data_IF_364410973092
#
_entry.id   IF_364410973092
#
_cell.length_a   1.000
_cell.length_b   1.000
_cell.length_c   1.000
_cell.angle_alpha   90.00
_cell.angle_beta   90.00
_cell.angle_gamma   90.00
#
_symmetry.space_group_name_H-M   'P 1'
#
loop_
_entity.id
_entity.type
_entity.pdbx_description
1 polymer ?
#
# COMPACT_ATOMS: atom_id res chain seq x y z
N UNK A 1 -14.76 2.20 -15.59
CA UNK A 1 -15.00 3.37 -14.73
C UNK A 1 -15.85 3.56 -13.68
N UNK A 2 -16.79 3.31 -13.30
CA UNK A 2 -17.83 3.22 -12.31
C UNK A 2 -17.70 1.82 -11.43
N UNK A 3 -17.64 0.72 -12.17
CA UNK A 3 -16.95 -0.48 -10.92
C UNK A 3 -15.78 -0.79 -10.30
N UNK A 4 -15.19 0.14 -11.29
CA UNK A 4 -13.68 0.33 -10.62
C UNK A 4 -13.23 1.54 -9.39
N UNK A 5 -14.33 2.68 -9.68
CA UNK A 5 -14.64 3.65 -8.60
C UNK A 5 -15.11 2.98 -7.05
N UNK A 6 -16.40 2.05 -7.30
CA UNK A 6 -16.86 1.51 -6.35
C UNK A 6 -15.85 0.76 -5.47
N UNK A 7 -15.22 -0.38 -6.52
CA UNK A 7 -14.31 -1.27 -5.71
C UNK A 7 -13.34 -0.75 -5.51
N UNK A 8 -12.47 0.63 -5.59
CA UNK A 8 -11.46 1.82 -4.92
C UNK A 8 -12.15 1.73 -3.50
N UNK A 9 -13.41 2.69 -3.46
CA UNK A 9 -13.99 3.14 -2.14
C UNK A 9 -14.05 2.06 -1.46
N UNK A 10 -14.54 0.62 -1.91
CA UNK A 10 -14.67 -0.23 -0.65
C UNK A 10 -13.08 -1.17 -0.15
N UNK A 11 -12.26 -0.84 -0.96
CA UNK A 11 -10.85 -1.35 -0.81
C UNK A 11 -10.34 0.15 0.02
N UNK A 12 -10.70 1.33 -0.10
CA UNK A 12 -9.92 1.99 0.45
C UNK A 12 -10.30 2.16 1.67
N UNK A 13 -11.69 1.78 2.09
CA UNK A 13 -12.11 1.51 3.86
C UNK A 13 -11.72 0.16 4.68
N UNK A 14 -11.42 -0.98 3.28
CA UNK A 14 -10.49 -1.95 4.04
C UNK A 14 -8.96 -1.25 4.41
N UNK A 15 -8.35 -0.95 3.67
CA UNK A 15 -7.13 -0.16 3.78
C UNK A 15 -7.26 0.99 4.68
N UNK A 16 -8.48 1.84 5.07
CA UNK A 16 -7.96 2.25 6.60
C UNK A 16 -8.13 1.67 7.75
N UNK A 17 -9.37 0.35 7.50
CA UNK A 17 -8.99 -0.12 9.19
C UNK A 17 -8.17 -1.22 9.03
N UNK A 18 -7.44 -1.61 8.56
CA UNK A 18 -5.95 -2.50 8.41
C UNK A 18 -5.18 -1.49 8.76
N UNK A 19 -4.75 -0.27 8.50
CA UNK A 19 -4.04 0.69 8.60
C UNK A 19 -4.24 0.98 10.75
N UNK A 20 -5.77 1.33 10.99
CA UNK A 20 -5.73 1.55 12.16
C UNK A 20 -5.39 0.28 13.16
N UNK A 21 -5.73 -0.96 12.30
CA UNK A 21 -5.22 -2.29 12.90
C UNK A 21 -3.99 -2.16 13.13
N UNK A 22 -3.30 -1.98 12.46
CA UNK A 22 -1.27 -2.50 12.42
C UNK A 22 -1.07 -0.82 13.47
N UNK A 23 -1.93 0.01 13.29
CA UNK A 23 -1.18 0.68 14.83
C UNK A 23 -1.78 0.43 15.97
N UNK A 24 -3.11 0.00 16.12
CA UNK A 24 -3.29 -0.56 17.53
C UNK A 24 -2.78 -1.93 17.98
N UNK A 25 -2.14 -2.50 16.70
CA UNK A 25 -1.47 -3.82 17.67
C UNK A 25 0.36 -3.18 17.46
N UNK A 26 0.29 -1.96 17.32
CA UNK A 26 2.10 -1.61 17.20
C UNK A 26 3.03 -2.40 15.98
N UNK A 27 2.07 -3.07 15.18
CA UNK A 27 2.79 -3.84 13.83
C UNK A 27 3.37 -2.88 13.08
N UNK A 28 2.98 -1.56 13.40
CA UNK A 28 3.65 -0.17 11.73
C UNK A 28 5.04 -0.47 11.70
N UNK A 29 5.69 -1.01 12.45
CA UNK A 29 7.35 -1.14 12.57
C UNK A 29 7.75 -2.75 12.30
N UNK A 30 6.82 -3.46 12.08
CA UNK A 30 6.76 -5.39 11.88
C UNK A 30 7.71 -5.59 11.25
N UNK A 31 8.72 -4.92 9.99
CA UNK A 31 9.04 -5.30 8.91
C UNK A 31 10.43 -3.77 8.62
N UNK A 32 11.69 -4.42 8.98
CA UNK A 32 12.60 -3.04 8.89
C UNK A 32 12.49 -2.56 7.64
N UNK A 33 12.54 -3.28 6.59
CA UNK A 33 12.80 -2.59 5.38
C UNK A 33 11.21 -1.93 4.76
N UNK A 34 10.91 -1.64 3.19
CA UNK A 34 10.44 -1.04 2.48
C UNK A 34 10.82 -0.71 1.38
N UNK A 35 10.31 -1.84 -0.26
CA UNK A 35 8.33 -2.90 0.30
C UNK A 35 8.89 -3.92 0.85
N UNK A 36 9.83 -4.25 1.09
CA UNK A 36 9.92 -6.08 1.47
C UNK A 36 9.57 -5.96 2.67
N UNK A 37 9.67 -7.27 3.46
CA UNK A 37 9.47 -7.13 4.83
C UNK A 37 10.71 -8.52 5.01
N UNK A 38 12.22 -8.76 5.86
CA UNK A 38 13.63 -8.85 6.09
C UNK A 38 14.06 -9.23 4.59
N UNK A 39 13.80 -7.80 3.80
CA UNK A 39 14.61 -8.67 2.51
C UNK A 39 13.94 -9.61 1.55
N UNK A 40 12.93 -9.70 2.07
CA UNK A 40 11.50 -10.67 0.96
C UNK A 40 10.76 -10.01 0.79
N UNK A 41 10.09 -10.35 -0.25
CA UNK A 41 8.50 -9.65 -0.60
C UNK A 41 7.76 -10.21 0.33
N UNK A 42 7.93 -10.92 0.71
CA UNK A 42 6.73 -11.74 1.90
C UNK A 42 7.77 -11.92 3.35
N UNK A 43 6.46 -12.06 4.03
CA UNK A 43 7.11 -12.94 5.72
C UNK A 43 8.08 -13.76 5.45
N UNK A 44 9.41 -13.79 5.75
CA UNK A 44 9.69 -15.42 6.14
C UNK A 44 9.37 -16.07 6.90
N UNK A 45 8.99 -17.44 6.73
CA UNK A 45 8.08 -18.83 7.14
C UNK A 45 9.41 -19.79 7.22
N UNK A 46 10.16 -19.79 6.08
CA UNK A 46 10.89 -21.35 6.69
C UNK A 46 12.35 -21.15 7.09
N UNK A 47 12.64 -21.81 7.80
CA UNK A 47 13.72 -21.93 8.83
C UNK A 47 14.93 -21.43 8.29
N UNK A 48 15.55 -21.17 6.80
CA UNK A 48 16.37 -21.14 6.11
C UNK A 48 16.27 -19.54 5.33
N UNK A 49 14.91 -19.25 5.63
CA UNK A 49 14.66 -17.50 5.54
C UNK A 49 14.98 -16.64 6.67
N UNK A 50 14.11 -17.68 7.76
CA UNK A 50 14.29 -16.31 9.13
C UNK A 50 15.56 -16.55 9.34
N UNK A 51 16.21 -17.31 9.55
CA UNK A 51 17.97 -17.48 9.84
C UNK A 51 18.74 -16.73 8.84
N UNK A 52 18.00 -16.14 7.73
CA UNK A 52 18.82 -15.36 6.59
C UNK A 52 18.15 -13.96 7.20
N UNK A 53 17.11 -13.59 7.51
CA UNK A 53 16.57 -12.59 7.90
C UNK A 53 16.91 -11.79 9.13
N UNK A 54 17.45 -12.79 10.00
CA UNK A 54 18.16 -12.76 11.25
C UNK A 54 19.73 -12.43 11.27
N UNK A 55 20.54 -12.41 10.08
CA UNK A 55 21.70 -12.54 9.95
C UNK A 55 21.64 -11.30 9.32
N UNK A 56 20.62 -10.75 8.11
CA UNK A 56 20.50 -9.78 7.85
C UNK A 56 19.90 -8.08 9.04
N UNK A 57 19.13 -8.77 9.50
CA UNK A 57 18.63 -7.54 10.60
C UNK A 57 19.02 -8.05 11.89
N UNK A 58 19.82 -7.92 12.09
CA UNK A 58 20.26 -8.62 14.33
C UNK A 58 19.14 -7.95 15.05
N UNK A 59 19.35 -6.30 14.91
CA UNK A 59 18.65 -5.62 15.85
C UNK A 59 16.85 -5.36 15.57
N UNK A 60 16.24 -6.37 14.69
CA UNK A 60 15.09 -6.29 14.70
C UNK A 60 14.46 -7.92 14.50
N UNK A 61 14.41 -8.77 15.57
CA UNK A 61 13.79 -9.51 15.79
C UNK A 61 12.35 -9.91 15.09
N UNK A 62 12.26 -11.38 14.12
CA UNK A 62 11.12 -11.55 13.63
C UNK A 62 9.36 -11.89 14.66
N UNK A 63 9.32 -10.79 14.64
CA UNK A 63 7.70 -10.96 15.37
C UNK A 63 6.67 -11.44 14.01
N UNK A 64 6.65 -12.20 13.53
CA UNK A 64 5.64 -12.82 12.58
C UNK A 64 4.13 -12.02 12.44
N UNK A 65 3.74 -12.17 13.61
CA UNK A 65 2.26 -11.36 13.34
C UNK A 65 2.54 -9.74 13.16
N UNK A 66 3.29 -9.29 13.91
CA UNK A 66 3.39 -7.83 13.24
C UNK A 66 4.17 -7.84 12.08
N UNK A 67 4.94 -8.34 11.68
CA UNK A 67 5.57 -8.77 10.18
C UNK A 67 4.14 -9.13 9.23
N UNK A 68 2.88 -9.65 9.76
CA UNK A 68 2.35 -10.10 9.02
C UNK A 68 1.20 -9.05 8.35
N UNK A 69 0.49 -8.52 10.01
CA UNK A 69 -0.53 -7.47 9.67
C UNK A 69 0.19 -6.19 8.84
N UNK A 70 1.80 -6.17 8.93
CA UNK A 70 2.13 -4.37 8.38
C UNK A 70 2.09 -5.19 6.71
N UNK A 71 2.39 -6.44 6.32
CA UNK A 71 2.42 -6.69 4.87
C UNK A 71 1.18 -6.75 4.11
N UNK A 72 0.23 -7.41 5.04
CA UNK A 72 -1.24 -7.20 4.32
C UNK A 72 -1.77 -5.92 4.06
N UNK A 73 -1.29 -4.87 5.24
CA UNK A 73 -1.89 -3.43 5.12
C UNK A 73 -1.14 -2.60 3.30
N UNK A 74 0.20 -3.18 3.84
CA UNK A 74 1.10 -2.68 2.38
C UNK A 74 0.50 -3.32 1.30
N UNK A 75 0.19 -4.65 1.14
CA UNK A 75 -0.63 -4.81 0.26
C UNK A 75 -2.02 -4.31 -0.50
N UNK A 76 -2.78 -4.05 0.64
CA UNK A 76 -4.09 -3.91 0.17
C UNK A 76 -3.76 -2.26 -0.38
N UNK A 77 -3.14 -1.43 -0.01
CA UNK A 77 -2.78 -0.65 -0.12
C UNK A 77 -1.90 0.26 -1.53
N UNK A 78 -0.98 -1.18 -1.97
CA UNK A 78 -0.47 -1.39 -3.10
C UNK A 78 -1.33 -1.42 -4.43
N UNK A 79 -2.25 -2.63 -3.64
CA UNK A 79 -3.56 -3.08 -4.99
C UNK A 79 -4.37 -1.68 -4.45
N UNK A 80 -4.47 -0.74 -4.09
CA UNK A 80 -5.24 0.75 -4.04
C UNK A 80 -4.76 1.84 -5.40
N UNK A 81 -3.59 1.72 -4.50
CA UNK A 81 -2.72 2.74 -5.50
C UNK A 81 -2.65 2.10 -7.05
N UNK A 82 -2.66 1.00 -7.35
CA UNK A 82 -2.25 0.97 -8.56
C UNK A 82 -3.92 0.97 -9.34
N UNK A 83 -4.81 0.29 -8.88
CA UNK A 83 -6.38 0.89 -8.93
C UNK A 83 -6.81 2.50 -9.51
N UNK A 84 -6.17 3.41 -8.38
CA UNK A 84 -6.45 4.40 -8.52
C UNK A 84 -5.23 5.16 -10.04
N UNK A 85 -3.89 4.73 -9.95
CA UNK A 85 -3.18 4.78 -11.12
C UNK A 85 -4.33 4.79 -12.63
N UNK A 86 -4.56 3.30 -12.34
CA UNK A 86 -5.71 2.86 -13.84
C UNK A 86 -6.75 4.13 -13.40
N UNK A 87 -7.39 4.51 -12.71
CA UNK A 87 -8.76 5.31 -12.99
C UNK A 87 -8.19 6.96 -13.51
N UNK A 88 -7.11 7.00 -13.01
CA UNK A 88 -6.45 8.38 -13.30
C UNK A 88 -6.20 8.27 -14.82
N UNK A 89 -5.16 7.55 -15.10
CA UNK A 89 -4.65 7.41 -16.46
C UNK A 89 -5.85 7.13 -17.66
N UNK A 90 -6.83 6.15 -17.30
CA UNK A 90 -7.74 5.99 -17.92
C UNK A 90 -8.62 7.47 -18.05
N UNK A 91 -8.85 8.72 -17.30
CA UNK A 91 -9.46 9.52 -17.16
C UNK A 91 -8.97 10.54 -17.99
N UNK A 92 -7.64 10.57 -18.33
CA UNK A 92 -6.80 11.24 -18.91
C UNK A 92 -7.08 10.44 -20.92
N UNK A 93 -6.92 9.68 -20.84
CA UNK A 93 -6.21 9.09 -21.64
C UNK A 93 -7.81 8.68 -22.56
N UNK A 94 -9.09 8.30 -21.83
CA UNK A 94 -10.17 8.56 -22.69
C UNK A 94 -10.64 9.77 -23.24
N UNK A 95 -9.99 10.52 -23.52
CA UNK A 95 -9.99 11.90 -24.17
C UNK A 95 -10.32 11.99 -25.84
N UNK A 96 -10.06 10.45 -26.15
CA UNK A 96 -10.69 11.12 -27.81
C UNK A 96 -11.55 10.14 -28.83
N UNK A 97 -12.32 9.13 -27.82
CA UNK A 97 -13.21 8.31 -28.31
C UNK A 97 -14.77 9.46 -27.70
N UNK A 98 -15.51 9.82 -28.93
CA UNK A 98 -16.69 10.34 -29.30
C UNK A 98 -17.76 10.42 -27.95
N UNK A 99 -18.15 11.43 -28.10
CA UNK A 99 -19.70 11.78 -28.26
C UNK A 99 -20.00 10.79 -26.66
N UNK A 100 -20.05 11.87 -25.46
CA UNK A 100 -20.47 11.64 -23.91
C UNK A 100 -20.39 12.97 -22.69
N UNK A 101 -20.99 13.50 -23.31
CA UNK A 101 -20.75 15.17 -22.94
C UNK A 101 -21.43 14.98 -21.69
N UNK A 102 -20.53 14.70 -20.53
CA UNK A 102 -20.96 15.75 -19.57
C UNK A 102 -19.82 15.07 -18.17
N UNK A 103 -18.51 16.08 -18.13
CA UNK A 103 -18.24 15.97 -16.86
C UNK A 103 -17.44 15.05 -16.17
N UNK A 104 -16.81 14.43 -16.72
CA UNK A 104 -15.61 13.66 -15.88
C UNK A 104 -14.81 14.05 -15.45
N UNK A 105 -14.43 14.25 -14.49
CA UNK A 105 -13.53 15.15 -13.45
C UNK A 105 -12.18 14.62 -13.62
N UNK A 106 -11.20 15.15 -14.56
CA UNK A 106 -9.66 14.60 -14.42
C UNK A 106 -8.76 15.02 -13.58
N UNK A 107 -9.29 16.54 -12.65
CA UNK A 107 -8.34 16.67 -11.32
C UNK A 107 -8.73 16.26 -10.52
N UNK A 108 -9.89 15.08 -10.08
CA UNK A 108 -9.93 14.63 -8.87
C UNK A 108 -8.83 13.64 -9.08
N UNK A 109 -9.12 12.47 -10.28
CA UNK A 109 -8.25 11.17 -9.87
C UNK A 109 -6.66 11.48 -9.48
N UNK A 110 -6.56 12.58 -10.69
CA UNK A 110 -5.22 13.09 -10.24
C UNK A 110 -4.81 13.53 -8.72
N UNK A 111 -5.70 14.28 -8.39
CA UNK A 111 -5.32 14.77 -6.76
C UNK A 111 -5.09 13.56 -6.25
N UNK A 112 -6.34 12.43 -6.02
CA UNK A 112 -6.16 11.27 -5.54
C UNK A 112 -4.87 10.44 -5.54
N UNK A 113 -4.38 10.15 -6.89
CA UNK A 113 -2.94 9.87 -7.18
C UNK A 113 -1.97 10.26 -6.15
N UNK A 114 -1.99 11.68 -6.67
CA UNK A 114 -0.64 12.24 -5.61
C UNK A 114 -0.64 12.04 -4.50
N UNK A 115 -1.88 12.55 -4.07
CA UNK A 115 -2.25 12.01 -2.40
C UNK A 115 -1.68 10.81 -2.09
N UNK A 116 -2.45 9.95 -2.46
CA UNK A 116 -1.92 8.74 -2.23
C UNK A 116 -0.10 7.76 -2.10
N UNK A 117 0.32 8.72 -3.20
CA UNK A 117 2.06 8.84 -3.20
C UNK A 117 2.32 9.26 -1.93
N UNK A 118 1.76 10.34 -1.74
CA UNK A 118 2.55 11.26 -1.20
C UNK A 118 2.29 10.44 0.63
N UNK A 119 1.30 9.69 0.62
CA UNK A 119 0.71 8.83 2.39
C UNK A 119 1.89 7.56 2.17
N UNK A 120 2.05 7.33 0.87
CA UNK A 120 2.72 5.85 1.09
C UNK A 120 4.11 6.14 1.16
N UNK A 121 4.78 7.25 0.48
CA UNK A 121 6.05 8.22 1.10
C UNK A 121 6.37 8.41 2.57
N UNK A 122 5.37 8.96 3.37
CA UNK A 122 4.80 8.97 4.69
C UNK A 122 5.00 7.81 5.33
N UNK A 123 4.50 6.53 4.76
CA UNK A 123 4.56 5.47 5.30
C UNK A 123 6.01 4.67 5.09
N UNK A 124 6.89 4.82 4.21
CA UNK A 124 7.72 4.37 3.83
C UNK A 124 8.90 5.35 4.99
N UNK A 125 8.70 6.50 4.45
CA UNK A 125 9.36 7.39 5.98
C UNK A 125 9.51 7.10 7.42
N UNK A 126 8.10 6.41 7.93
CA UNK A 126 8.05 5.82 9.35
C UNK A 126 8.82 4.63 9.42
N UNK A 127 8.80 4.05 8.23
CA UNK A 127 9.96 2.35 8.61
C UNK A 127 11.16 2.74 8.85
N UNK A 128 11.87 3.51 7.60
CA UNK A 128 13.08 3.90 7.63
C UNK A 128 13.47 5.29 8.52
N UNK A 129 12.72 5.62 9.12
CA UNK A 129 13.22 6.89 10.51
C UNK A 129 12.96 6.09 11.50
N UNK A 130 12.25 4.85 11.77
CA UNK A 130 11.56 4.56 12.65
C UNK A 130 11.24 5.50 13.83
N UNK A 131 9.90 6.02 13.16
CA UNK A 131 9.40 6.94 13.93
C UNK A 131 8.24 6.55 14.59
#
# INVERSE_FOLDING_TARGET
MRTLVKISLLLAFCVIVLGAYTRLTEAGLGCPDWPGCYGFMSVPTQEHHVAEAQMRFPDAPLEHHKAWNEMIHRYFAGTLGLLILVIAVGSVLKRRSTFDSKSTPKKLPLFILLLVIFQATLGMLTVTMNL
#
